data_IF_949986701152
#
_entry.id   IF_949986701152
#
_cell.length_a   1.000
_cell.length_b   1.000
_cell.length_c   1.000
_cell.angle_alpha   90.00
_cell.angle_beta   90.00
_cell.angle_gamma   90.00
#
_symmetry.space_group_name_H-M   'P 1'
#
loop_
_entity.id
_entity.type
_entity.pdbx_description
1 polymer ?
#
# COMPACT_ATOMS: atom_id res chain seq x y z
N UNK A 1 -26.08 14.59 1.96
CA UNK A 1 -25.36 14.83 0.80
C UNK A 1 -24.84 14.35 -0.30
N UNK A 2 -25.03 14.58 -1.42
CA UNK A 2 -24.42 13.63 -2.57
C UNK A 2 -22.98 13.42 -2.44
N UNK A 3 -22.36 11.98 -2.53
CA UNK A 3 -20.78 12.18 -2.84
C UNK A 3 -20.49 13.11 -3.88
N UNK A 4 -19.48 13.67 -4.33
CA UNK A 4 -18.74 14.52 -5.19
C UNK A 4 -18.65 13.43 -6.77
N UNK A 5 -18.97 14.29 -7.51
CA UNK A 5 -18.54 12.75 -8.96
C UNK A 5 -17.78 12.32 -9.00
N UNK A 6 -16.15 12.36 -8.48
CA UNK A 6 -15.30 12.02 -8.37
C UNK A 6 -15.31 10.01 -7.67
N UNK A 7 -15.50 11.09 -6.39
CA UNK A 7 -15.69 9.66 -4.81
C UNK A 7 -16.68 8.75 -5.47
N UNK A 8 -17.57 9.24 -6.19
CA UNK A 8 -18.58 8.28 -6.69
C UNK A 8 -17.97 7.35 -8.04
N UNK A 9 -17.31 8.41 -8.77
CA UNK A 9 -16.47 7.23 -9.72
C UNK A 9 -15.49 6.28 -9.01
N UNK A 10 -14.44 6.24 -8.28
CA UNK A 10 -13.91 5.59 -7.46
C UNK A 10 -14.85 4.09 -6.73
N UNK A 11 -15.41 4.93 -6.31
CA UNK A 11 -16.48 4.07 -5.74
C UNK A 11 -17.45 3.08 -6.64
N UNK A 12 -17.97 3.52 -8.10
CA UNK A 12 -18.16 2.76 -9.06
C UNK A 12 -17.26 1.84 -9.60
N UNK A 13 -16.16 2.27 -9.40
CA UNK A 13 -14.69 1.22 -10.16
C UNK A 13 -14.70 0.45 -9.25
N UNK A 14 -14.29 0.19 -7.77
CA UNK A 14 -14.31 -1.12 -6.63
C UNK A 14 -15.75 -1.24 -6.89
N UNK A 15 -16.94 -1.02 -6.95
CA UNK A 15 -18.04 -1.92 -7.13
C UNK A 15 -18.31 -3.25 -8.64
N UNK A 16 -17.32 -2.01 -9.42
CA UNK A 16 -16.63 -3.02 -10.96
C UNK A 16 -16.25 -4.30 -10.25
N UNK A 17 -15.69 -4.12 -9.74
CA UNK A 17 -14.93 -5.25 -8.94
C UNK A 17 -15.66 -6.86 -7.84
N UNK A 18 -16.92 -6.21 -7.66
CA UNK A 18 -18.49 -6.88 -6.97
C UNK A 18 -19.07 -7.32 -8.05
N UNK A 19 -19.54 -8.63 -7.54
CA UNK A 19 -20.58 -9.07 -8.16
C UNK A 19 -22.19 -8.20 -7.89
N UNK A 20 -22.42 -8.21 -8.93
CA UNK A 20 -24.07 -7.46 -9.18
C UNK A 20 -24.74 -7.22 -7.87
N UNK A 21 -25.15 -8.16 -7.56
CA UNK A 21 -25.99 -8.09 -6.12
C UNK A 21 -25.27 -7.35 -4.93
N UNK A 22 -23.92 -7.55 -4.75
CA UNK A 22 -22.98 -7.18 -3.80
C UNK A 22 -22.45 -5.29 -4.58
N UNK A 23 -22.37 -5.36 -5.56
CA UNK A 23 -21.98 -4.11 -5.74
C UNK A 23 -23.24 -3.30 -5.64
N UNK A 24 -24.85 -3.51 -6.14
CA UNK A 24 -26.10 -2.70 -5.65
C UNK A 24 -26.30 -2.59 -4.18
N UNK A 25 -26.17 -3.32 -3.41
CA UNK A 25 -26.18 -2.80 -2.02
C UNK A 25 -25.29 -2.05 -1.34
N UNK A 26 -23.64 -2.09 -2.03
CA UNK A 26 -22.87 -0.90 -1.90
C UNK A 26 -23.60 0.13 -2.35
N UNK A 27 -23.73 0.19 -3.11
CA UNK A 27 -24.25 1.50 -3.96
C UNK A 27 -25.73 2.48 -2.77
N UNK A 28 -26.85 1.18 -2.43
CA UNK A 28 -27.75 1.44 -1.70
C UNK A 28 -27.11 2.33 -0.49
N UNK A 29 -26.53 2.16 0.12
CA UNK A 29 -25.87 2.25 1.49
C UNK A 29 -25.16 3.33 0.95
N UNK A 30 -24.30 3.83 0.63
CA UNK A 30 -23.55 5.02 -0.46
C UNK A 30 -24.19 6.33 -0.16
N UNK A 31 -25.96 5.46 -0.88
CA UNK A 31 -27.20 6.77 -1.16
C UNK A 31 -26.37 6.78 -2.65
N UNK A 32 -25.78 6.42 -3.49
CA UNK A 32 -25.57 6.39 -5.15
C UNK A 32 -26.16 5.65 -5.93
N UNK A 33 -26.47 5.77 -7.11
CA UNK A 33 -27.49 5.87 -8.45
C UNK A 33 -26.64 4.24 -8.77
N UNK A 34 -27.04 2.94 -8.98
CA UNK A 34 -26.44 1.79 -9.65
C UNK A 34 -26.39 1.62 -10.93
N UNK A 35 -27.36 3.04 -11.51
CA UNK A 35 -27.13 3.60 -12.73
C UNK A 35 -25.96 3.89 -13.42
N UNK A 36 -25.01 3.72 -14.08
CA UNK A 36 -23.90 4.16 -15.01
C UNK A 36 -22.57 3.04 -15.16
N UNK A 37 -21.63 3.55 -15.77
CA UNK A 37 -20.72 2.49 -16.43
C UNK A 37 -20.34 2.08 -14.57
N UNK A 38 -20.05 0.76 -14.65
CA UNK A 38 -19.59 0.22 -13.79
C UNK A 38 -18.77 -0.69 -14.24
N UNK A 39 -17.70 -0.72 -14.11
CA UNK A 39 -16.11 -1.74 -14.56
C UNK A 39 -15.55 -0.50 -14.74
N UNK A 40 -13.97 -1.29 -15.26
CA UNK A 40 -12.89 -0.46 -15.55
C UNK A 40 -12.86 0.33 -16.52
N UNK A 41 -13.29 1.70 -16.94
CA UNK A 41 -13.02 2.47 -17.68
C UNK A 41 -12.60 3.33 -17.90
N UNK A 42 -11.14 3.00 -17.90
CA UNK A 42 -9.51 4.31 -17.34
C UNK A 42 -10.26 5.67 -18.15
N UNK A 43 -10.73 6.69 -17.49
CA UNK A 43 -10.63 7.66 -17.91
C UNK A 43 -9.29 8.22 -17.64
N UNK A 44 -8.38 9.19 -18.47
CA UNK A 44 -7.75 9.65 -17.87
C UNK A 44 -7.48 11.17 -17.30
N UNK A 45 -8.93 11.62 -16.62
CA UNK A 45 -9.16 12.13 -15.29
C UNK A 45 -9.44 11.65 -13.95
N UNK A 46 -8.91 9.94 -14.03
CA UNK A 46 -8.96 9.11 -12.97
C UNK A 46 -7.54 9.69 -11.95
N UNK A 47 -7.32 10.32 -10.93
CA UNK A 47 -6.48 11.11 -10.17
C UNK A 47 -6.17 9.48 -8.86
N UNK A 48 -5.74 8.07 -9.90
CA UNK A 48 -5.48 7.20 -9.30
C UNK A 48 -4.22 7.66 -7.78
N UNK A 49 -3.30 8.68 -8.64
CA UNK A 49 -1.75 9.13 -7.92
C UNK A 49 -2.88 9.80 -6.43
N UNK A 50 -4.14 10.91 -6.80
CA UNK A 50 -4.44 11.30 -5.27
C UNK A 50 -4.86 9.88 -4.47
N UNK A 51 -5.59 9.28 -4.82
CA UNK A 51 -6.30 8.02 -4.20
C UNK A 51 -5.08 7.07 -3.39
N UNK A 52 -3.91 7.00 -4.35
CA UNK A 52 -2.74 6.31 -3.92
C UNK A 52 -1.97 7.22 -2.77
N UNK A 53 -1.64 8.46 -3.29
CA UNK A 53 -1.51 9.35 -1.87
C UNK A 53 -1.87 9.30 -1.06
N UNK A 54 -3.20 8.96 -0.44
CA UNK A 54 -4.01 9.44 0.18
C UNK A 54 -4.02 7.70 0.85
N UNK A 55 -3.23 7.22 1.41
CA UNK A 55 -2.89 5.38 2.16
C UNK A 55 -3.99 4.57 1.30
N UNK A 56 -3.93 4.59 0.36
CA UNK A 56 -5.15 3.56 -0.31
C UNK A 56 -4.82 2.31 1.09
N UNK A 57 -6.43 1.53 1.03
CA UNK A 57 -5.76 0.36 1.66
C UNK A 57 -5.06 -0.51 1.59
N UNK A 58 -3.91 -1.51 1.76
CA UNK A 58 -3.46 -2.27 1.16
C UNK A 58 -4.04 -3.22 0.51
N UNK A 59 -5.46 -3.72 0.72
CA UNK A 59 -6.25 -4.98 0.11
C UNK A 59 -7.08 -3.99 -1.13
N UNK A 60 -7.30 -2.30 -1.28
CA UNK A 60 -7.38 -2.11 -2.58
C UNK A 60 -6.71 -2.39 -3.64
N UNK A 61 -5.06 -2.14 -2.86
CA UNK A 61 -4.05 -1.74 -3.98
C UNK A 61 -4.05 -3.08 -4.52
N UNK A 62 -3.82 -4.57 -3.89
CA UNK A 62 -3.90 -5.83 -4.29
C UNK A 62 -5.56 -6.10 -5.53
N UNK A 63 -6.43 -5.67 -5.08
CA UNK A 63 -7.73 -6.02 -6.17
C UNK A 63 -7.43 -5.41 -7.37
N UNK A 64 -6.69 -4.04 -7.61
CA UNK A 64 -6.68 -3.37 -8.82
C UNK A 64 -5.23 -4.37 -9.22
N UNK A 65 -4.17 -4.72 -8.55
CA UNK A 65 -3.28 -5.19 -9.16
C UNK A 65 -4.30 -6.99 -9.71
N UNK A 66 -4.76 -7.59 -9.63
CA UNK A 66 -5.64 -8.92 -9.81
C UNK A 66 -6.38 -8.47 -10.62
N UNK A 67 -7.08 -7.44 -11.15
CA UNK A 67 -7.18 -7.44 -12.82
C UNK A 67 -6.77 -7.59 -13.47
N UNK A 68 -4.86 -7.16 -12.95
CA UNK A 68 -3.71 -7.24 -14.79
C UNK A 68 -4.07 -6.65 -15.75
N UNK A 69 -4.16 -5.64 -15.35
CA UNK A 69 -4.70 -4.41 -16.21
C UNK A 69 -3.22 -3.51 -16.94
N UNK A 70 -2.11 -3.59 -17.73
CA UNK A 70 -1.13 -3.02 -17.53
C UNK A 70 -1.32 -1.61 -17.49
N UNK A 71 -2.24 -0.42 -17.24
CA UNK A 71 -2.19 0.67 -17.27
C UNK A 71 -2.13 0.91 -15.81
N UNK A 72 -2.81 0.16 -14.94
CA UNK A 72 -3.47 -0.05 -13.84
C UNK A 72 -2.22 -0.27 -13.53
N UNK A 73 -1.69 -1.24 -13.61
CA UNK A 73 -0.33 -1.86 -12.63
C UNK A 73 1.01 -0.62 -13.11
N UNK A 74 0.59 0.25 -14.07
CA UNK A 74 1.95 1.29 -14.43
C UNK A 74 1.52 2.68 -13.29
N UNK A 75 0.45 2.23 -13.10
CA UNK A 75 0.04 4.12 -12.29
C UNK A 75 0.20 3.57 -10.33
N UNK A 76 -0.08 2.14 -10.66
CA UNK A 76 0.34 1.66 -8.83
C UNK A 76 1.85 1.59 -8.78
N UNK A 77 3.03 1.43 -10.02
CA UNK A 77 4.22 1.52 -10.11
C UNK A 77 4.64 2.96 -9.32
N UNK A 78 4.87 2.61 -7.71
CA UNK A 78 5.43 3.84 -7.28
C UNK A 78 6.33 3.45 -6.33
N UNK A 79 7.09 4.27 -5.37
CA UNK A 79 8.47 4.33 -4.47
C UNK A 79 7.59 3.15 -3.11
N UNK A 80 6.26 3.92 -2.85
CA UNK A 80 5.48 3.29 -1.77
C UNK A 80 5.42 1.83 -2.03
N UNK A 81 5.27 1.01 -3.10
CA UNK A 81 5.03 -0.59 -3.35
C UNK A 81 6.01 -1.18 -3.03
N UNK A 82 5.87 -2.09 -2.18
CA UNK A 82 6.98 -2.76 -2.06
C UNK A 82 7.90 -3.89 -3.28
N UNK A 83 9.21 -3.56 -2.71
CA UNK A 83 10.44 -3.91 -3.98
C UNK A 83 10.21 -5.11 -4.68
N UNK A 84 9.29 -6.14 -3.97
CA UNK A 84 9.00 -7.44 -4.59
C UNK A 84 7.76 -7.52 -5.46
N UNK A 85 7.02 -6.84 -5.27
CA UNK A 85 5.41 -6.37 -5.86
C UNK A 85 5.95 -5.63 -7.49
N UNK A 86 6.81 -4.62 -7.27
CA UNK A 86 7.41 -3.33 -7.79
C UNK A 86 7.66 -4.93 -9.00
N UNK A 87 8.66 -5.71 -8.96
CA UNK A 87 9.50 -6.25 -9.42
C UNK A 87 8.64 -7.56 -10.33
N UNK A 88 7.28 -8.55 -9.53
CA UNK A 88 6.41 -8.88 -10.56
C UNK A 88 5.70 -8.15 -11.35
N UNK A 89 5.15 -6.80 -10.91
CA UNK A 89 4.93 -5.76 -12.11
C UNK A 89 5.58 -6.20 -13.65
N UNK A 90 7.00 -5.53 -12.96
CA UNK A 90 8.13 -5.20 -14.27
C UNK A 90 8.37 -6.48 -14.90
N UNK A 91 8.42 -8.05 -14.51
CA UNK A 91 7.93 -9.25 -15.09
C UNK A 91 6.36 -9.73 -15.43
N UNK A 92 5.77 -8.92 -15.68
CA UNK A 92 4.75 -9.66 -16.22
C UNK A 92 3.84 -10.37 -15.26
N UNK A 93 3.86 -10.81 -14.31
CA UNK A 93 3.82 -11.88 -13.53
C UNK A 93 1.87 -11.64 -12.86
N UNK A 94 1.18 -12.09 -12.86
CA UNK A 94 -0.47 -12.43 -12.91
C UNK A 94 -0.53 -12.02 -11.33
N UNK A 95 -1.62 -11.30 -10.51
CA UNK A 95 -1.81 -11.47 -9.52
C UNK A 95 -3.09 -11.65 -9.52
N UNK A 96 -3.90 -12.06 -10.66
CA UNK A 96 -5.05 -12.52 -10.46
C UNK A 96 -4.84 -13.76 -9.57
N UNK A 97 -6.29 -14.29 -8.40
CA UNK A 97 -5.63 -15.72 -7.91
C UNK A 97 -6.06 -16.65 -8.59
N UNK A 98 -6.78 -16.95 -9.84
CA UNK A 98 -6.79 -18.26 -10.31
C UNK A 98 -5.83 -18.40 -11.61
N UNK A 99 -5.71 -19.71 -11.36
CA UNK A 99 -4.95 -19.92 -13.15
C UNK A 99 -5.05 -20.02 -14.02
N UNK A 100 -6.20 -19.55 -14.26
CA UNK A 100 -6.75 -19.46 -15.90
C UNK A 100 -6.59 -18.52 -16.42
N UNK A 101 -5.81 -17.50 -15.89
CA UNK A 101 -5.31 -16.28 -16.57
C UNK A 101 -3.66 -16.59 -16.86
N UNK A 102 -3.10 -17.30 -16.25
CA UNK A 102 -1.77 -17.93 -16.09
C UNK A 102 -0.99 -18.12 -17.63
N UNK A 103 -1.73 -18.13 -18.92
CA UNK A 103 -1.11 -19.13 -20.18
C UNK A 103 0.14 -17.95 -20.60
N UNK A 104 -0.58 -16.46 -20.51
CA UNK A 104 0.70 -16.13 -21.24
C UNK A 104 1.18 -14.68 -19.62
N UNK A 105 2.31 -14.08 -19.41
CA UNK A 105 2.63 -13.25 -19.23
C UNK A 105 1.77 -11.85 -18.81
N UNK A 106 1.45 -10.74 -17.93
CA UNK A 106 0.56 -10.07 -18.20
C UNK A 106 1.48 -8.68 -19.07
N UNK A 107 0.99 -8.30 -19.94
CA UNK A 107 1.86 -7.20 -21.07
C UNK A 107 2.11 -5.63 -19.89
N UNK A 108 3.37 -5.37 -20.03
CA UNK A 108 3.95 -4.69 -19.29
C UNK A 108 3.90 -3.10 -19.75
N UNK A 109 3.27 -2.22 -19.47
CA UNK A 109 3.06 -0.67 -19.74
C UNK A 109 4.17 -0.48 -20.70
N UNK A 110 4.60 0.44 -21.31
CA UNK A 110 5.98 1.03 -21.94
C UNK A 110 6.17 2.23 -21.12
N UNK A 111 5.54 2.78 -20.39
CA UNK A 111 5.90 4.11 -19.58
C UNK A 111 6.70 3.58 -18.52
N UNK A 112 6.68 2.27 -17.94
CA UNK A 112 7.55 1.66 -17.10
C UNK A 112 9.12 1.35 -17.50
N UNK A 113 9.53 1.37 -18.89
CA UNK A 113 10.84 1.06 -19.48
C UNK A 113 11.39 2.36 -19.13
N UNK A 114 10.55 3.62 -18.92
CA UNK A 114 11.32 5.09 -18.75
C UNK A 114 11.40 5.11 -17.65
N UNK A 115 11.16 4.70 -16.33
CA UNK A 115 10.49 5.11 -14.59
C UNK A 115 12.44 5.22 -14.74
N UNK A 116 12.73 5.99 -13.84
CA UNK A 116 14.03 6.20 -13.31
C UNK A 116 13.97 5.68 -11.87
N UNK A 117 13.30 4.86 -11.23
CA UNK A 117 13.10 3.71 -10.44
C UNK A 117 13.78 2.59 -10.78
N UNK A 118 14.25 2.23 -11.93
CA UNK A 118 14.35 1.41 -12.72
C UNK A 118 15.59 0.62 -12.67
N UNK A 119 15.82 -0.71 -12.86
CA UNK A 119 16.96 -1.47 -12.58
C UNK A 119 17.56 -1.83 -11.20
N UNK A 120 19.01 -0.75 -11.44
CA UNK A 120 19.37 -0.77 -9.74
C UNK A 120 18.66 -1.20 -8.90
N UNK A 121 17.32 -0.80 -8.32
CA UNK A 121 17.04 -1.52 -7.04
C UNK A 121 16.01 -2.60 -7.15
N UNK A 122 15.72 -2.85 -8.31
CA UNK A 122 14.62 -4.18 -8.79
C UNK A 122 15.87 -5.33 -9.56
N UNK A 123 16.79 -4.99 -9.96
CA UNK A 123 17.57 -6.32 -11.08
C UNK A 123 18.22 -7.17 -10.30
N UNK A 124 18.40 -6.81 -8.55
CA UNK A 124 19.47 -8.37 -7.98
C UNK A 124 17.51 -8.83 -7.78
N UNK A 125 17.67 -10.05 -8.39
CA UNK A 125 17.15 -11.51 -7.97
C UNK A 125 17.47 -11.88 -7.01
N UNK A 126 16.35 -11.93 -5.64
CA UNK A 126 16.79 -12.03 -4.35
C UNK A 126 16.45 -13.53 -4.23
N UNK A 127 17.22 -14.58 -3.71
CA UNK A 127 17.12 -15.89 -3.66
C UNK A 127 16.14 -16.27 -2.66
N UNK A 128 14.93 -16.45 -2.19
CA UNK A 128 13.89 -16.62 -1.58
C UNK A 128 14.76 -17.15 0.28
N UNK A 129 15.71 -17.75 -0.30
CA UNK A 129 16.37 -18.40 0.83
C UNK A 129 17.08 -17.12 1.71
N UNK A 130 17.36 -15.66 0.86
CA UNK A 130 18.10 -15.18 1.48
C UNK A 130 16.84 -14.30 2.32
N UNK A 131 15.94 -13.96 1.78
CA UNK A 131 14.70 -13.29 2.21
C UNK A 131 14.41 -14.06 3.25
N UNK A 132 14.15 -15.36 3.47
CA UNK A 132 13.79 -16.38 4.92
C UNK A 132 14.71 -15.96 6.06
N UNK A 133 16.17 -16.24 5.44
CA UNK A 133 17.61 -15.50 6.68
C UNK A 133 17.35 -14.55 7.31
N UNK A 134 16.83 -13.51 5.91
CA UNK A 134 16.51 -12.08 6.58
C UNK A 134 15.34 -11.93 7.52
N UNK A 135 14.28 -12.49 7.14
CA UNK A 135 13.43 -12.92 8.19
C UNK A 135 13.51 -13.15 9.80
N UNK A 136 13.93 -14.07 9.60
CA UNK A 136 14.64 -14.76 11.02
C UNK A 136 15.68 -14.08 12.01
N UNK A 137 16.24 -13.43 11.33
CA UNK A 137 17.59 -12.80 11.78
C UNK A 137 16.73 -11.43 12.37
N UNK A 138 15.78 -11.20 12.02
CA UNK A 138 15.38 -9.98 12.64
C UNK A 138 15.71 -9.87 14.20
N UNK A 139 15.67 -9.29 14.52
CA UNK A 139 16.08 -8.71 15.89
C UNK A 139 16.62 -6.96 16.77
N UNK A 140 16.62 -6.87 18.12
CA UNK A 140 17.03 -6.07 18.54
C UNK A 140 16.42 -4.31 18.49
N UNK A 141 16.65 -3.10 18.59
CA UNK A 141 16.70 -2.11 18.34
C UNK A 141 15.85 -1.82 17.08
N UNK A 142 16.49 -2.35 16.10
CA UNK A 142 15.75 -2.53 14.26
C UNK A 142 14.89 -3.15 14.55
N UNK A 143 14.38 -4.47 14.80
CA UNK A 143 13.45 -5.31 14.44
C UNK A 143 12.18 -5.30 13.77
N UNK A 144 11.61 -4.47 13.58
CA UNK A 144 11.02 -3.09 12.78
C UNK A 144 11.54 -3.06 11.33
N UNK A 145 11.99 -2.22 11.45
CA UNK A 145 12.37 -1.88 10.54
C UNK A 145 13.35 -2.95 9.15
N UNK A 146 14.14 -4.10 10.03
CA UNK A 146 14.60 -4.92 9.31
C UNK A 146 13.42 -5.79 8.78
N UNK A 147 12.79 -6.35 9.54
CA UNK A 147 11.43 -7.16 8.84
C UNK A 147 10.55 -6.79 7.71
N UNK A 148 10.67 -5.15 7.92
CA UNK A 148 10.02 -4.56 6.75
C UNK A 148 10.74 -4.52 5.59
N UNK A 149 12.19 -4.71 5.54
CA UNK A 149 12.65 -4.40 4.44
C UNK A 149 12.96 -6.10 4.22
N UNK A 150 13.20 -6.91 5.04
CA UNK A 150 12.95 -8.62 4.37
C UNK A 150 11.90 -8.30 3.56
N UNK A 151 10.40 -8.36 4.48
CA UNK A 151 9.34 -8.81 3.82
C UNK A 151 8.97 -8.13 2.74
N UNK A 152 9.44 -6.89 2.50
CA UNK A 152 9.54 -5.99 1.30
C UNK A 152 9.88 -6.79 -0.07
N UNK A 153 10.50 -7.38 0.35
CA UNK A 153 11.08 -8.36 -1.10
C UNK A 153 10.83 -9.48 -1.67
N UNK A 154 9.54 -10.25 -0.54
CA UNK A 154 8.65 -11.09 -0.95
C UNK A 154 8.19 -10.10 -2.14
N UNK A 155 7.93 -11.68 -3.72
CA UNK A 155 7.80 -11.96 -4.35
C UNK A 155 6.29 -12.96 -4.94
N UNK A 156 5.48 -12.68 -5.37
CA UNK A 156 4.54 -13.97 -5.67
C UNK A 156 4.98 -15.30 -5.55
N UNK A 157 5.98 -15.62 -6.39
CA UNK A 157 6.41 -16.68 -6.27
C UNK A 157 6.95 -17.65 -4.81
N UNK A 158 7.20 -16.33 -4.32
CA UNK A 158 8.27 -16.86 -2.78
C UNK A 158 7.09 -17.26 -1.42
N UNK A 159 5.78 -17.25 -1.80
CA UNK A 159 4.35 -17.94 -0.95
C UNK A 159 4.40 -18.79 -0.55
N UNK A 160 4.89 -19.72 -1.59
CA UNK A 160 4.26 -21.18 -1.30
C UNK A 160 5.77 -21.53 0.10
N UNK A 161 6.63 -21.00 -0.44
CA UNK A 161 8.07 -21.25 0.43
C UNK A 161 8.01 -20.51 1.81
N UNK A 162 7.10 -19.52 2.50
CA UNK A 162 7.23 -18.13 3.00
C UNK A 162 6.53 -19.19 3.96
N UNK A 163 5.11 -19.66 3.36
CA UNK A 163 4.09 -20.72 4.16
C UNK A 163 5.07 -21.95 4.68
N UNK A 164 5.59 -22.60 4.14
CA UNK A 164 6.48 -23.79 4.00
C UNK A 164 7.52 -23.75 5.17
N UNK A 165 8.07 -22.34 5.28
CA UNK A 165 9.43 -22.15 6.26
C UNK A 165 8.37 -21.67 7.60
N UNK A 166 7.53 -21.12 7.60
CA UNK A 166 6.80 -20.74 8.83
C UNK A 166 5.95 -22.11 9.56
N UNK A 167 5.33 -22.87 9.01
CA UNK A 167 4.99 -24.06 9.17
C UNK A 167 6.12 -25.25 9.77
N UNK A 168 6.99 -25.24 8.91
CA UNK A 168 8.82 -25.70 9.97
C UNK A 168 9.00 -25.09 11.15
N UNK A 169 9.30 -24.01 11.15
CA UNK A 169 9.29 -22.93 12.23
C UNK A 169 8.76 -21.47 12.22
N UNK A 170 7.95 -21.26 13.15
CA UNK A 170 7.27 -20.27 13.76
C UNK A 170 8.29 -18.98 13.23
N UNK A 171 8.12 -18.00 12.37
CA UNK A 171 8.63 -16.80 12.00
C UNK A 171 8.24 -16.46 13.09
N UNK A 172 9.33 -15.21 13.73
CA UNK A 172 9.83 -14.37 14.76
C UNK A 172 8.68 -13.51 14.78
N UNK A 173 8.25 -13.13 16.25
CA UNK A 173 6.48 -11.90 16.42
C UNK A 173 6.58 -10.69 15.03
N UNK A 174 7.89 -9.91 14.79
CA UNK A 174 7.86 -8.93 14.07
C UNK A 174 7.84 -9.14 12.79
N UNK A 175 8.64 -10.40 12.08
CA UNK A 175 8.59 -10.96 10.84
C UNK A 175 7.30 -11.23 10.51
N UNK A 176 6.59 -11.95 11.57
CA UNK A 176 5.40 -12.48 11.02
C UNK A 176 4.12 -11.50 10.66
N UNK A 177 4.41 -10.06 12.05
CA UNK A 177 3.64 -9.52 11.96
C UNK A 177 3.62 -8.82 10.58
N UNK A 178 4.85 -8.57 10.21
CA UNK A 178 5.39 -7.50 8.88
C UNK A 178 4.99 -8.27 7.74
N UNK A 179 4.50 -9.46 7.73
CA UNK A 179 4.47 -10.41 6.23
C UNK A 179 3.03 -10.11 6.19
N UNK A 180 2.15 -10.76 7.48
CA UNK A 180 0.56 -10.23 7.64
C UNK A 180 0.08 -9.38 6.87
N UNK A 181 0.36 -8.34 7.27
CA UNK A 181 0.07 -7.12 6.73
C UNK A 181 0.46 -6.69 5.64
N UNK A 182 1.00 -7.42 4.98
CA UNK A 182 1.39 -7.30 3.20
C UNK A 182 -0.17 -7.05 2.66
N UNK A 183 -0.34 -6.62 1.39
CA UNK A 183 -1.61 -6.45 1.04
C UNK A 183 -1.88 -7.89 0.10
N UNK A 184 -0.68 -8.80 -0.34
CA UNK A 184 -0.46 -10.00 -1.05
C UNK A 184 -0.15 -10.99 -0.73
N UNK A 185 -0.59 -11.06 0.87
CA UNK A 185 -0.03 -11.92 1.85
C UNK A 185 -1.14 -13.11 1.71
N UNK A 186 -0.98 -14.50 1.49
CA UNK A 186 -2.69 -15.42 1.15
C UNK A 186 -3.05 -15.46 1.89
N UNK A 187 -4.64 -15.37 1.78
CA UNK A 187 -5.46 -15.12 3.26
C UNK A 187 -5.28 -16.81 4.27
N UNK A 188 -4.88 -17.69 4.07
CA UNK A 188 -4.36 -18.82 4.29
C UNK A 188 -3.30 -18.20 5.14
N UNK A 189 -2.70 -17.97 4.41
CA UNK A 189 -1.06 -17.92 5.62
C UNK A 189 -1.52 -17.19 6.42
N UNK A 190 -1.60 -15.69 6.09
CA UNK A 190 -2.44 -15.24 6.90
C UNK A 190 -3.04 -15.88 8.13
N UNK A 191 -4.10 -16.25 7.80
CA UNK A 191 -5.00 -16.92 9.36
C UNK A 191 -3.70 -17.96 9.98
N UNK A 192 -2.79 -18.63 9.18
CA UNK A 192 -2.12 -19.23 10.03
C UNK A 192 -1.41 -18.33 11.17
N UNK A 193 -0.57 -17.08 10.30
CA UNK A 193 -0.24 -16.42 11.57
C UNK A 193 -1.03 -15.88 12.65
N UNK A 194 -2.17 -16.10 12.71
CA UNK A 194 -2.73 -15.61 14.02
C UNK A 194 -4.17 -15.48 13.62
N UNK A 195 -5.16 -15.97 14.59
CA UNK A 195 -6.46 -16.25 14.31
C UNK A 195 -7.29 -15.45 15.96
N UNK A 196 -6.37 -14.87 16.53
CA UNK A 196 -6.35 -13.61 17.90
C UNK A 196 -7.26 -12.62 17.43
N UNK A 197 -8.60 -12.35 18.29
CA UNK A 197 -9.18 -10.47 17.81
C UNK A 197 -7.84 -9.94 17.55
N UNK A 198 -7.22 -9.30 18.16
CA UNK A 198 -5.82 -8.50 18.50
C UNK A 198 -5.41 -8.46 17.58
N UNK A 199 -4.42 -9.54 16.52
CA UNK A 199 -4.00 -9.85 15.45
C UNK A 199 -5.28 -9.38 14.55
N UNK A 200 -6.41 -9.95 14.05
CA UNK A 200 -7.11 -9.41 13.46
C UNK A 200 -7.68 -7.63 13.00
N UNK A 201 -7.31 -7.31 14.15
CA UNK A 201 -7.64 -5.81 14.28
C UNK A 201 -6.48 -5.32 13.93
N UNK A 202 -5.50 -5.56 14.41
CA UNK A 202 -4.22 -4.95 13.76
C UNK A 202 -4.25 -4.87 11.97
N UNK A 203 -4.34 -6.19 11.47
CA UNK A 203 -4.82 -6.36 9.78
C UNK A 203 -5.77 -5.72 9.50
N UNK A 204 -6.79 -4.79 9.96
CA UNK A 204 -7.33 -4.02 9.56
C UNK A 204 -7.17 -2.71 10.18
N UNK A 205 -6.30 -2.53 10.90
CA UNK A 205 -5.37 -0.93 11.04
C UNK A 205 -4.64 -0.73 10.12
N UNK A 206 -4.04 -2.48 8.96
CA UNK A 206 -2.88 -1.80 8.11
C UNK A 206 -3.44 -1.87 6.93
N UNK A 207 -4.84 -1.71 7.21
CA UNK A 207 -5.65 -1.65 5.58
C UNK A 207 -5.88 -2.74 4.54
N UNK A 208 -5.97 -3.95 5.66
CA UNK A 208 -5.79 -5.17 4.96
C UNK A 208 -7.03 -5.68 5.38
N UNK A 209 -8.14 -6.51 4.80
CA UNK A 209 -9.79 -6.48 4.44
C UNK A 209 -9.41 -8.22 3.31
N UNK A 210 -10.56 -8.86 3.73
CA UNK A 210 -10.97 -9.94 3.18
C UNK A 210 -11.72 -9.57 2.12
N UNK A 211 -12.39 -8.76 1.85
CA UNK A 211 -13.08 -8.52 0.43
C UNK A 211 -13.85 -6.96 0.51
N UNK A 212 -13.98 -6.64 -0.74
CA UNK A 212 -14.84 -5.08 -0.83
C UNK A 212 -15.65 -4.91 0.05
N UNK A 213 -16.78 -5.55 0.86
CA UNK A 213 -17.74 -5.85 1.34
C UNK A 213 -17.41 -5.75 2.39
N UNK A 214 -16.27 -6.23 3.08
CA UNK A 214 -15.87 -5.93 4.81
C UNK A 214 -15.07 -4.22 4.57
N UNK A 215 -14.47 -4.20 3.83
CA UNK A 215 -13.62 -2.67 3.57
C UNK A 215 -14.83 -2.03 3.39
N UNK A 216 -15.97 -1.95 3.21
CA UNK A 216 -17.00 -0.81 2.71
C UNK A 216 -18.34 -0.95 4.57
N UNK A 217 -17.84 -2.07 5.18
CA UNK A 217 -18.51 -1.41 6.17
C UNK A 217 -17.72 -1.31 7.02
N UNK A 218 -16.39 -1.31 7.05
CA UNK A 218 -15.68 -1.03 7.88
C UNK A 218 -15.05 0.49 8.02
N UNK A 219 -15.59 0.93 6.30
CA UNK A 219 -15.08 2.40 6.28
C UNK A 219 -15.84 3.15 5.91
N UNK A 220 -16.78 2.96 6.85
CA UNK A 220 -17.84 4.01 7.25
C UNK A 220 -18.00 5.33 6.83
N UNK A 221 -18.55 5.87 6.06
CA UNK A 221 -17.79 7.49 5.74
C UNK A 221 -18.60 8.51 6.12
N UNK A 222 -18.39 8.06 7.47
CA UNK A 222 -18.89 9.40 8.93
C UNK A 222 -17.49 9.59 10.04
N UNK A 223 -16.54 10.36 9.21
CA UNK A 223 -15.52 11.24 9.91
C UNK A 223 -14.27 12.47 8.67
N UNK A 224 -13.84 11.70 8.11
CA UNK A 224 -13.00 11.98 7.07
C UNK A 224 -12.73 13.01 6.34
N UNK A 225 -14.40 12.18 5.20
CA UNK A 225 -14.24 13.69 4.45
C UNK A 225 -15.10 15.05 4.46
N UNK A 226 -14.67 15.02 5.74
CA UNK A 226 -15.43 16.18 6.61
C UNK A 226 -14.14 17.23 6.30
N UNK A 227 -12.88 17.29 6.25
CA UNK A 227 -11.78 18.51 6.27
C UNK A 227 -11.68 18.98 5.35
N UNK A 228 -12.00 19.15 3.97
CA UNK A 228 -11.72 20.24 2.76
C UNK A 228 -13.34 21.07 2.34
N UNK A 229 -13.66 21.12 3.31
CA UNK A 229 -15.13 21.95 2.68
C UNK A 229 -15.18 23.60 3.44
N UNK A 230 -14.47 24.30 4.47
CA UNK A 230 -14.54 25.07 4.88
C UNK A 230 -13.36 25.79 5.52
N UNK A 231 -12.68 27.39 4.70
CA UNK A 231 -12.05 28.16 5.15
C UNK A 231 -11.37 29.21 4.70
N UNK A 232 -11.93 29.90 3.67
CA UNK A 232 -11.65 30.86 3.26
C UNK A 232 -12.15 32.05 3.56
N UNK A 233 -11.87 32.47 4.40
CA UNK A 233 -12.08 34.00 4.91
C UNK A 233 -11.74 34.45 6.27
N UNK A 234 -10.90 35.25 6.23
CA UNK A 234 -10.31 36.94 6.77
C UNK A 234 -9.54 36.29 8.38
N UNK A 235 -8.39 36.73 8.46
CA UNK A 235 -8.05 38.52 8.61
C UNK A 235 -6.78 39.52 8.76
N UNK A 236 -6.85 40.39 7.88
CA UNK A 236 -5.55 41.16 7.95
C UNK A 236 -5.90 41.99 8.89
N UNK A 237 -4.54 42.09 9.65
CA UNK A 237 -4.33 43.74 10.14
C UNK A 237 -2.92 42.84 10.80
N UNK A 238 -2.20 44.57 10.81
CA UNK A 238 -0.76 45.59 10.90
C UNK A 238 -0.18 44.63 12.17
N UNK A 239 1.26 45.48 12.48
CA UNK A 239 1.77 45.16 13.09
C UNK A 239 3.16 45.51 12.90
N UNK A 240 3.95 46.55 12.76
CA UNK A 240 5.55 47.11 12.54
C UNK A 240 6.50 46.28 13.73
N UNK A 241 8.03 45.76 13.05
CA UNK A 241 8.88 46.53 13.74
C UNK A 241 10.08 45.92 13.33
N UNK A 242 11.10 46.93 12.54
CA UNK A 242 12.32 46.99 12.05
C UNK A 242 13.18 46.72 13.54
N UNK A 243 14.27 46.48 13.78
CA UNK A 243 15.50 46.14 14.83
C UNK A 243 16.22 45.71 14.50
N UNK A 244 17.24 46.41 14.12
CA UNK A 244 18.77 46.75 14.56
C UNK A 244 19.78 45.20 14.31
N UNK A 245 20.56 45.86 14.03
CA UNK A 245 22.19 44.99 14.02
C UNK A 245 22.68 44.72 15.19
N UNK A 246 23.21 43.34 15.36
CA UNK A 246 24.47 42.85 16.48
C UNK A 246 25.63 42.50 16.19
N UNK A 247 26.42 42.58 15.57
CA UNK A 247 27.52 42.04 15.49
C UNK A 247 28.41 41.84 17.31
N UNK A 248 29.23 40.27 17.25
CA UNK A 248 30.36 40.19 17.69
C UNK A 248 30.75 38.51 17.83
N UNK A 249 31.46 38.20 16.92
CA UNK A 249 32.77 37.49 16.84
C UNK A 249 32.76 37.09 18.60
N UNK A 250 33.29 35.52 18.85
CA UNK A 250 34.06 34.96 19.96
C UNK A 250 34.58 33.50 19.13
N UNK A 251 35.60 33.50 19.08
CA UNK A 251 36.67 32.21 18.50
C UNK A 251 37.49 31.31 20.05
N UNK A 252 37.96 30.37 19.80
CA UNK A 252 37.40 29.25 20.69
C UNK A 252 38.57 29.15 21.99
N UNK A 253 38.31 28.03 22.66
CA UNK A 253 39.53 27.68 23.34
C UNK A 253 38.56 26.15 23.90
N UNK A 254 39.00 24.79 24.16
CA UNK A 254 40.39 24.62 24.12
C UNK A 254 40.32 23.03 24.28
N UNK A 255 41.53 22.36 24.18
CA UNK A 255 41.52 20.83 23.95
C UNK A 255 41.26 20.06 25.51
N UNK A 256 41.18 18.77 25.81
CA UNK A 256 41.88 17.66 26.13
C UNK A 256 40.86 16.37 26.00
N UNK A 257 41.63 15.36 25.33
CA UNK A 257 42.23 14.48 25.89
C UNK A 257 43.01 13.93 27.15
N UNK A 258 42.13 12.43 27.15
CA UNK A 258 42.44 11.77 27.95
C UNK A 258 41.53 10.28 28.19
N UNK A 259 41.50 9.10 27.01
CA UNK A 259 42.57 7.99 27.48
C UNK A 259 42.00 7.51 29.02
N UNK A 260 41.04 6.65 29.11
CA UNK A 260 41.35 5.47 29.86
C UNK A 260 40.68 3.93 29.00
#
# INVERSE_FOLDING_TARGET
MRPDERTTRSVRYLLGLLEEPAARRVCHRLRMPFEGEVGPTPSYDWDLTSFLNQQAPGSAVLWMLQEDDPEVNAELYTDALPVGLRRDILEGVSFAPEPAKLAEPVPVSPHLWRSPWDWQQNATDVPVADVLDALYQVGGRKAFRQARAAAARIRNEHWPAVAQAHRDVPLPGFARWTVSVRADCPADLREEFGSHAKFRHRVRQAGIFDGPAEYLAAAAPAAGLHRHGGGAHRRGRHGARAGVRGRTRGRPCGRARAAW
#
